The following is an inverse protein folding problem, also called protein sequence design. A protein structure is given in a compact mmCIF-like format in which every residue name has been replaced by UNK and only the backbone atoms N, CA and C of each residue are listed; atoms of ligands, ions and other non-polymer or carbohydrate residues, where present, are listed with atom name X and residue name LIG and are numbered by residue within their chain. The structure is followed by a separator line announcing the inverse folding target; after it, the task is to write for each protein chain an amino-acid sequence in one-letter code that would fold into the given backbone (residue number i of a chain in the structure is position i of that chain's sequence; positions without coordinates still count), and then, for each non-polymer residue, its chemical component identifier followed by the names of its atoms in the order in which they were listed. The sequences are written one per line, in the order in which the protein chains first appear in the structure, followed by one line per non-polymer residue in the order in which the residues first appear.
data_IF_155673212987
#
_entry.id   IF_155673212987
#
_cell.length_a   1.000
_cell.length_b   1.000
_cell.length_c   1.000
_cell.angle_alpha   90.00
_cell.angle_beta   90.00
_cell.angle_gamma   90.00
#
_symmetry.space_group_name_H-M   'P 1'
#
loop_
_entity.id
_entity.type
_entity.pdbx_description
1 polymer ?
#
# COMPACT_ATOMS: atom_id res chain seq x y z
N UNK A 1 6.34 -8.00 -13.27
CA UNK A 1 5.45 -7.07 -13.84
C UNK A 1 4.30 -7.28 -13.47
N UNK A 2 3.51 -6.83 -12.53
CA UNK A 2 1.78 -7.35 -12.34
C UNK A 2 1.00 -5.82 -13.69
N UNK A 3 0.02 -6.40 -13.10
CA UNK A 3 -1.09 -6.12 -14.32
C UNK A 3 -1.84 -5.56 -12.45
N UNK A 4 -2.68 -3.85 -13.46
CA UNK A 4 -3.02 -3.29 -12.20
C UNK A 4 -5.00 -3.50 -13.06
N UNK A 5 -5.65 -2.60 -11.86
CA UNK A 5 -7.04 -2.47 -12.69
C UNK A 5 -7.26 -1.05 -12.19
N UNK A 6 -8.05 -0.65 -13.32
CA UNK A 6 -8.49 0.96 -13.29
C UNK A 6 -9.77 1.24 -12.30
N UNK A 7 -10.29 1.58 -11.51
CA UNK A 7 -11.21 1.50 -10.76
C UNK A 7 -12.15 3.05 -12.41
N UNK A 8 -13.44 3.12 -10.86
CA UNK A 8 -14.35 3.51 -11.67
C UNK A 8 -14.25 5.37 -12.26
N UNK A 9 -13.50 5.83 -10.73
CA UNK A 9 -12.75 7.26 -10.77
C UNK A 9 -11.80 7.39 -11.35
N UNK A 10 -10.70 6.87 -12.09
CA UNK A 10 -9.89 6.86 -12.43
C UNK A 10 -8.66 6.31 -11.20
N UNK A 11 -8.96 6.08 -10.57
CA UNK A 11 -7.57 4.77 -9.46
C UNK A 11 -7.00 3.76 -10.40
N UNK A 12 -5.78 3.40 -9.74
CA UNK A 12 -5.68 2.53 -10.07
C UNK A 12 -4.97 1.86 -9.01
N UNK A 13 -5.39 0.70 -9.28
CA UNK A 13 -5.70 -0.50 -8.31
C UNK A 13 -4.16 -1.42 -8.60
N UNK A 14 -3.65 -2.26 -7.48
CA UNK A 14 -3.01 -3.36 -8.20
C UNK A 14 -2.91 -4.22 -6.75
N UNK A 15 -2.77 -5.57 -7.07
CA UNK A 15 -3.11 -6.88 -6.40
C UNK A 15 -2.28 -6.96 -5.27
N UNK A 16 -2.15 -7.19 -4.41
CA UNK A 16 -0.70 -7.72 -3.46
C UNK A 16 -1.02 -8.76 -2.05
N UNK A 17 -0.02 -9.38 -1.52
CA UNK A 17 -0.55 -10.00 -0.56
C UNK A 17 0.11 -9.54 0.76
N UNK A 18 -0.90 -8.84 1.54
CA UNK A 18 -0.05 -8.63 2.88
C UNK A 18 -0.14 -9.94 3.95
N UNK A 19 1.51 -10.00 3.88
CA UNK A 19 2.36 -11.34 4.75
C UNK A 19 1.96 -11.27 6.31
N UNK A 20 1.07 -12.13 7.18
CA UNK A 20 0.83 -11.71 8.31
C UNK A 20 2.26 -12.53 9.32
N UNK A 21 2.19 -12.12 10.55
CA UNK A 21 3.59 -13.24 10.68
C UNK A 21 3.66 -14.59 11.21
N UNK A 22 2.07 -15.33 10.52
CA UNK A 22 2.40 -16.67 10.99
C UNK A 22 2.31 -16.89 9.18
N UNK A 23 2.26 -16.20 8.44
CA UNK A 23 3.17 -16.66 7.08
C UNK A 23 1.49 -16.89 6.20
N UNK A 24 0.75 -16.70 6.51
CA UNK A 24 -0.56 -16.42 5.68
C UNK A 24 -0.66 -15.22 4.68
N UNK A 25 -0.88 -15.68 3.65
CA UNK A 25 -1.03 -14.48 2.66
C UNK A 25 -2.52 -14.11 2.81
N UNK A 26 -2.57 -12.90 2.65
CA UNK A 26 -3.77 -12.32 2.85
C UNK A 26 -4.28 -10.81 1.47
N UNK A 27 -4.61 -11.61 0.19
CA UNK A 27 -5.05 -11.05 -1.20
C UNK A 27 -5.91 -9.77 -0.51
N UNK A 28 -5.38 -8.23 -0.91
CA UNK A 28 -6.00 -6.89 -0.63
C UNK A 28 -5.78 -6.54 -2.15
N UNK A 29 -6.82 -5.48 -2.74
CA UNK A 29 -6.39 -4.51 -3.76
C UNK A 29 -5.85 -3.11 -2.93
N UNK A 30 -4.45 -2.85 -3.64
CA UNK A 30 -4.26 -1.45 -3.16
C UNK A 30 -4.25 -0.52 -4.15
N UNK A 31 -4.84 0.70 -3.75
CA UNK A 31 -5.30 2.27 -4.20
C UNK A 31 -3.31 2.62 -4.65
N UNK A 32 -3.05 3.24 -5.50
CA UNK A 32 -1.68 3.94 -5.93
C UNK A 32 -1.76 5.52 -5.28
N UNK A 33 -1.49 5.67 -4.28
CA UNK A 33 -1.80 7.21 -4.63
C UNK A 33 -0.03 7.84 -4.44
N UNK A 34 0.31 8.24 -5.51
CA UNK A 34 1.54 9.29 -5.73
C UNK A 34 1.49 10.47 -4.51
N UNK A 35 0.41 11.03 -4.02
CA UNK A 35 0.63 11.68 -3.06
C UNK A 35 1.45 11.47 -1.48
N UNK A 36 0.98 10.05 -1.49
CA UNK A 36 1.87 9.63 -0.50
C UNK A 36 3.18 8.88 -0.62
N UNK A 37 4.11 9.47 0.64
CA UNK A 37 5.46 8.98 0.18
C UNK A 37 6.17 8.09 0.98
N UNK A 38 5.22 6.87 1.32
CA UNK A 38 5.62 5.52 2.21
C UNK A 38 5.22 4.51 1.00
N UNK A 39 5.44 3.38 1.44
CA UNK A 39 5.50 2.11 0.40
C UNK A 39 3.90 1.76 0.95
N UNK A 40 3.18 2.05 2.47
CA UNK A 40 2.07 1.26 2.75
C UNK A 40 1.45 1.95 3.51
N UNK A 41 -0.20 2.09 2.91
CA UNK A 41 -0.77 2.99 4.28
C UNK A 41 -2.03 1.86 4.26
N UNK A 42 -2.74 1.92 5.86
CA UNK A 42 -4.23 0.74 5.85
C UNK A 42 -4.66 1.16 7.24
N UNK A 43 -5.99 0.68 7.12
CA UNK A 43 -6.73 1.46 8.33
C UNK A 43 -6.22 0.39 9.48
N UNK A 44 -5.86 0.88 10.26
CA UNK A 44 -5.18 0.87 12.23
C UNK A 44 -6.03 -0.40 12.41
N UNK A 45 -7.66 -0.58 12.22
CA UNK A 45 -8.44 -2.09 12.34
C UNK A 45 -7.88 -3.19 11.67
N UNK A 46 -7.22 -2.82 10.57
CA UNK A 46 -7.32 -4.25 9.82
C UNK A 46 -5.33 -4.53 10.06
N UNK A 47 -4.79 -3.73 10.67
CA UNK A 47 -3.53 -3.86 10.89
C UNK A 47 -3.63 -4.85 12.54
N UNK A 48 -4.55 -5.10 12.72
CA UNK A 48 -4.65 -5.94 13.97
C UNK A 48 -4.55 -7.30 13.61
N UNK A 49 -4.93 -7.67 12.75
CA UNK A 49 -5.47 -8.79 12.15
C UNK A 49 -3.49 -9.65 11.84
N UNK A 50 -3.46 -8.60 11.11
CA UNK A 50 -1.45 -9.18 10.66
C UNK A 50 -0.64 -9.65 11.34
N UNK A 51 -0.94 -9.73 12.70
CA UNK A 51 -0.01 -9.28 13.60
C UNK A 51 1.65 -8.49 13.66
N UNK A 52 1.20 -7.83 12.86
CA UNK A 52 3.27 -6.99 12.40
C UNK A 52 3.21 -6.10 13.68
N UNK A 53 4.88 -6.05 13.69
CA UNK A 53 5.39 -5.79 14.72
C UNK A 53 5.16 -3.93 14.99
N UNK A 54 4.44 -3.44 15.84
CA UNK A 54 4.76 -2.05 15.90
C UNK A 54 6.40 -1.92 16.28
N UNK A 55 6.18 -0.37 15.34
CA UNK A 55 7.67 0.30 15.34
C UNK A 55 8.11 1.66 16.26
N UNK A 56 6.84 1.95 16.29
CA UNK A 56 6.46 3.78 16.82
C UNK A 56 5.09 4.51 15.86
N UNK A 57 5.31 5.48 16.09
CA UNK A 57 4.12 6.30 15.95
C UNK A 57 5.41 7.80 14.82
N UNK A 58 4.21 8.35 13.93
CA UNK A 58 4.64 9.27 13.29
C UNK A 58 3.68 10.58 12.83
N UNK A 59 4.17 11.94 12.88
CA UNK A 59 3.04 12.83 12.34
C UNK A 59 3.03 12.90 11.06
N UNK A 60 2.52 12.73 10.16
CA UNK A 60 2.45 13.33 8.72
C UNK A 60 1.51 14.66 8.52
N UNK A 61 1.83 15.36 7.72
CA UNK A 61 0.83 16.26 6.93
C UNK A 61 0.15 15.95 5.70
N UNK A 62 -1.20 15.84 5.90
CA UNK A 62 -2.39 14.74 5.33
C UNK A 62 -3.31 16.57 4.59
N UNK A 63 -3.77 16.00 3.54
CA UNK A 63 -4.63 17.18 2.94
C UNK A 63 -5.66 17.46 4.44
N UNK A 64 -6.29 17.39 5.23
CA UNK A 64 -6.56 17.75 6.20
C UNK A 64 -5.70 18.53 7.78
N UNK A 65 -4.90 18.00 7.36
CA UNK A 65 -3.23 18.92 8.22
C UNK A 65 -2.75 17.66 8.80
N UNK A 66 -2.24 18.08 9.63
CA UNK A 66 -1.52 16.79 10.40
C UNK A 66 -2.21 16.22 11.43
N UNK A 67 -1.66 14.86 10.87
CA UNK A 67 -2.67 13.30 11.46
C UNK A 67 -1.13 12.41 12.06
N UNK A 68 -1.91 11.79 13.18
CA UNK A 68 -0.99 10.89 13.64
C UNK A 68 -0.93 9.45 12.99
N UNK A 69 -0.02 8.82 12.74
CA UNK A 69 -0.30 7.56 11.98
C UNK A 69 0.92 6.42 13.07
N UNK A 70 0.61 4.88 12.96
CA UNK A 70 1.17 4.20 13.89
C UNK A 70 2.15 3.57 12.83
N UNK A 71 2.96 3.10 13.36
CA UNK A 71 3.73 2.84 11.69
C UNK A 71 4.72 1.50 12.60
N UNK A 72 4.17 0.31 11.54
CA UNK A 72 4.52 -1.39 11.41
C UNK A 72 5.61 -1.82 10.80
N UNK A 73 6.43 -2.59 11.29
CA UNK A 73 6.98 -3.34 10.11
C UNK A 73 6.24 -4.25 9.47
N UNK A 74 5.76 -4.49 8.42
CA UNK A 74 4.82 -5.25 7.62
C UNK A 74 5.67 -6.30 6.44
N UNK A 75 5.14 -6.99 6.11
CA UNK A 75 5.36 -7.66 5.29
C UNK A 75 4.26 -8.13 3.82
N UNK A 76 4.93 -7.93 2.41
CA UNK A 76 4.39 -7.89 1.52
C UNK A 76 4.81 -8.85 0.35
N UNK A 77 3.68 -9.77 -0.45
CA UNK A 77 4.31 -10.71 -1.48
C UNK A 77 3.81 -9.43 -2.89
N UNK A 78 4.53 -8.99 -3.64
CA UNK A 78 4.45 -8.54 -4.78
C UNK A 78 5.35 -8.62 -5.95
N UNK A 79 4.33 -8.96 -6.96
CA UNK A 79 4.98 -9.33 -8.39
C UNK A 79 6.00 -10.82 -8.03
N UNK A 80 5.50 -11.38 -6.85
CA UNK A 80 6.24 -12.92 -6.56
C UNK A 80 7.15 -12.68 -5.73
N UNK A 81 7.95 -11.27 -5.20
CA UNK A 81 8.89 -11.14 -3.95
C UNK A 81 8.39 -10.44 -3.03
N UNK A 82 9.23 -11.09 -1.98
CA UNK A 82 8.59 -10.80 -1.19
C UNK A 82 9.51 -9.26 -0.35
N UNK A 83 8.81 -8.40 0.65
CA UNK A 83 9.05 -6.98 0.78
C UNK A 83 9.34 -6.86 2.28
N UNK A 84 10.08 -6.44 2.93
CA UNK A 84 9.99 -5.64 4.46
C UNK A 84 10.06 -4.53 4.32
N UNK A 85 9.01 -3.51 4.92
CA UNK A 85 8.68 -2.50 4.40
C UNK A 85 7.99 -1.98 5.67
N UNK A 86 8.07 -0.04 5.87
CA UNK A 86 7.15 0.48 7.06
C UNK A 86 6.05 0.74 6.80
N UNK A 87 5.08 0.05 7.20
CA UNK A 87 3.68 -0.03 6.96
C UNK A 87 2.71 1.45 8.36
N UNK A 88 2.02 2.53 7.18
CA UNK A 88 1.83 3.78 8.03
C UNK A 88 -0.20 2.84 8.55
N UNK A 89 -0.27 2.64 9.81
CA UNK A 89 -1.72 2.49 9.82
C UNK A 89 -2.19 3.50 10.54
N UNK A 90 -3.99 4.06 9.88
CA UNK A 90 -4.36 5.19 10.42
C UNK A 90 -6.12 4.76 10.58
N UNK A 91 -6.85 5.62 11.02
CA UNK A 91 -8.12 5.59 11.44
C UNK A 91 -9.31 5.79 9.90
N UNK A 92 -8.51 6.93 9.44
CA UNK A 92 -9.75 7.66 8.22
C UNK A 92 -9.29 6.90 6.99
N UNK A 93 -8.61 5.91 6.86
CA UNK A 93 -8.04 5.45 5.94
C UNK A 93 -8.59 4.20 5.26
N UNK A 94 -9.22 4.44 4.10
CA UNK A 94 -10.64 3.19 3.66
C UNK A 94 -9.55 2.22 3.05
N UNK A 95 -9.07 2.91 1.95
CA UNK A 95 -8.66 1.67 0.63
C UNK A 95 -6.80 1.66 1.50
N UNK A 96 -6.13 0.64 0.98
CA UNK A 96 -4.83 0.31 1.09
C UNK A 96 -4.51 1.05 0.60
N UNK A 97 -3.65 1.66 0.78
CA UNK A 97 -2.51 2.98 -0.33
C UNK A 97 -1.06 2.03 -0.62
N UNK A 98 -1.15 1.66 -1.88
CA UNK A 98 0.31 1.76 -2.37
C UNK A 98 1.14 3.16 -2.66
N UNK A 99 1.75 3.71 -1.75
CA UNK A 99 2.67 4.96 -2.11
C UNK A 99 3.79 5.05 -2.88
N UNK A 100 4.40 6.43 -3.20
CA UNK A 100 5.19 6.32 -4.41
C UNK A 100 6.69 5.82 -4.31
N UNK A 101 6.95 5.75 -2.81
CA UNK A 101 8.52 4.64 -2.35
C UNK A 101 8.60 3.69 -3.51
N UNK A 102 7.77 2.93 -3.83
CA UNK A 102 6.98 1.82 -4.27
C UNK A 102 7.96 2.05 -6.29
N UNK A 103 7.86 3.72 -6.78
CA UNK A 103 7.98 3.77 -8.30
C UNK A 103 9.75 3.85 -7.72
N UNK A 104 10.50 4.11 -6.59
CA UNK A 104 11.87 4.03 -7.00
C UNK A 104 12.33 2.46 -7.18
N UNK A 105 11.64 1.82 -7.12
CA UNK A 105 12.33 0.32 -7.42
C UNK A 105 11.37 -0.39 -8.69
N UNK A 106 10.34 -0.19 -8.81
CA UNK A 106 9.55 -0.74 -9.75
C UNK A 106 8.62 0.23 -10.86
N UNK A 107 9.35 -0.10 -11.94
CA UNK A 107 8.44 0.66 -13.17
C UNK A 107 7.08 0.82 -12.99
N UNK A 108 6.60 2.27 -13.44
CA UNK A 108 4.63 1.98 -13.39
C UNK A 108 4.54 2.60 -15.14
N UNK A 109 3.59 1.85 -15.51
CA UNK A 109 3.09 1.89 -17.14
C UNK A 109 1.51 2.41 -16.47
N UNK A 110 1.37 3.71 -17.42
CA UNK A 110 -0.60 3.80 -17.30
C UNK A 110 -0.36 4.54 -18.62
N UNK A 111 -1.61 4.09 -19.02
CA UNK A 111 -1.93 4.38 -20.52
C UNK A 111 -3.45 3.65 -20.57
N UNK A 112 -4.18 4.80 -19.95
CA UNK A 112 -5.94 4.87 -20.22
C UNK A 112 -6.22 4.25 -21.55
N UNK A 113 -5.63 5.14 -23.08
CA UNK A 113 -6.53 4.79 -24.41
C UNK A 113 -6.10 3.33 -24.59
N UNK A 114 -5.03 2.96 -24.34
CA UNK A 114 -4.49 1.91 -24.38
C UNK A 114 -4.83 -0.11 -23.46
N UNK A 115 -5.49 0.86 -22.42
CA UNK A 115 -5.47 0.29 -21.56
C UNK A 115 -4.84 -0.74 -20.85
N UNK A 116 -3.42 0.09 -20.60
CA UNK A 116 -2.62 -0.73 -20.04
C UNK A 116 -2.02 -0.03 -18.43
N UNK A 117 -2.45 -0.75 -17.54
CA UNK A 117 -1.90 -0.55 -16.16
C UNK A 117 -1.09 -1.58 -15.36
N UNK A 118 0.29 -1.20 -15.68
CA UNK A 118 1.41 -2.23 -15.03
C UNK A 118 2.05 -1.83 -14.12
N UNK A 119 2.71 -2.54 -13.23
CA UNK A 119 3.95 -2.28 -11.90
C UNK A 119 4.97 -3.46 -12.26
N UNK A 120 6.09 -2.86 -12.24
CA UNK A 120 7.34 -3.91 -12.09
C UNK A 120 7.79 -4.22 -13.04
#
# INVERSE_FOLDING_TARGET
MIQGIFGSEGQLFFELDLITNDRLNLPVDAMLDTGFTGFLAINKQDVNDLDWVYSGEERLRTAKGYSRFDIYSGKVLLDGQEYDISVYAGDEIIEVLLGSEWLKILPLVVNYQLGILTLG
#
